data_IF_091755015670
#
_entry.id   IF_091755015670
#
_cell.length_a   1.000
_cell.length_b   1.000
_cell.length_c   1.000
_cell.angle_alpha   90.00
_cell.angle_beta   90.00
_cell.angle_gamma   90.00
#
_symmetry.space_group_name_H-M   'P 1'
#
loop_
_entity.id
_entity.type
_entity.pdbx_description
1 polymer ?
#
# COMPACT_ATOMS: atom_id res chain seq x y z
N UNK A 1 5.36 9.78 -11.65
CA UNK A 1 5.31 8.89 -10.64
C UNK A 1 6.74 8.43 -10.28
N UNK A 2 7.29 7.91 -11.85
CA UNK A 2 8.62 7.03 -12.26
C UNK A 2 9.53 8.17 -11.72
N UNK A 3 9.42 9.52 -12.06
CA UNK A 3 10.38 10.27 -12.36
C UNK A 3 11.03 10.34 -10.34
N UNK A 4 9.80 10.43 -9.51
CA UNK A 4 9.76 10.44 -8.13
C UNK A 4 10.32 9.60 -7.73
N UNK A 5 10.13 8.46 -8.07
CA UNK A 5 11.08 7.14 -7.59
C UNK A 5 12.12 7.03 -8.20
N UNK A 6 12.82 7.54 -9.11
CA UNK A 6 14.11 7.76 -10.06
C UNK A 6 14.82 8.88 -9.13
N UNK A 7 13.98 9.67 -9.13
CA UNK A 7 14.74 11.13 -7.91
C UNK A 7 15.07 10.85 -6.51
N UNK A 8 14.74 9.54 -6.54
CA UNK A 8 15.00 9.27 -4.37
C UNK A 8 15.56 7.81 -4.31
N UNK A 9 16.55 7.52 -6.07
CA UNK A 9 17.13 6.01 -5.93
C UNK A 9 16.32 4.73 -5.72
N UNK A 10 14.82 4.87 -6.04
CA UNK A 10 14.04 3.80 -5.97
C UNK A 10 13.52 4.07 -4.25
N UNK A 11 13.92 4.63 -3.16
CA UNK A 11 14.04 4.60 -1.66
C UNK A 11 14.76 3.77 -1.02
N UNK A 12 15.75 2.99 -1.97
CA UNK A 12 16.66 1.90 -1.81
C UNK A 12 15.99 0.31 -2.10
N UNK A 13 14.77 0.96 -2.73
CA UNK A 13 14.28 -0.54 -2.89
C UNK A 13 14.42 -1.19 -4.09
N UNK A 14 14.74 -2.83 -4.20
CA UNK A 14 15.08 -3.19 -5.56
C UNK A 14 13.77 -3.85 -6.22
N UNK A 15 13.08 -4.35 -5.44
CA UNK A 15 11.92 -5.35 -5.99
C UNK A 15 10.60 -3.99 -6.98
N UNK A 16 10.22 -2.87 -6.04
CA UNK A 16 9.36 -2.36 -7.40
C UNK A 16 10.31 -1.26 -7.68
N UNK A 17 10.75 -0.55 -8.80
CA UNK A 17 11.09 0.16 -9.31
C UNK A 17 10.42 1.04 -10.02
N UNK A 18 11.31 2.67 -10.39
CA UNK A 18 10.70 3.27 -11.08
C UNK A 18 9.95 2.80 -12.88
N UNK A 19 10.81 1.66 -13.27
CA UNK A 19 10.61 0.78 -14.35
C UNK A 19 9.01 0.15 -14.14
N UNK A 20 8.69 -0.19 -12.83
CA UNK A 20 7.49 -1.35 -12.52
C UNK A 20 6.60 -0.17 -12.81
N UNK A 21 6.47 1.29 -12.53
CA UNK A 21 5.57 2.18 -11.59
C UNK A 21 5.42 2.80 -13.22
N UNK A 22 3.81 3.35 -13.27
CA UNK A 22 3.02 4.33 -14.50
C UNK A 22 1.94 5.11 -13.78
N UNK A 23 1.45 5.68 -14.17
CA UNK A 23 0.44 6.59 -13.68
C UNK A 23 1.28 7.88 -12.87
N UNK A 24 0.55 8.84 -12.39
CA UNK A 24 0.44 10.02 -11.66
C UNK A 24 0.33 9.89 -10.13
N UNK A 25 1.17 10.91 -9.37
CA UNK A 25 1.10 10.71 -8.05
C UNK A 25 1.26 11.87 -8.08
N UNK A 26 0.00 12.69 -7.12
CA UNK A 26 -0.06 14.30 -6.84
C UNK A 26 -0.25 13.93 -5.47
N UNK A 27 0.33 14.75 -4.24
CA UNK A 27 0.31 14.87 -2.65
C UNK A 27 0.72 16.65 -2.07
N UNK A 28 -0.24 16.40 -1.72
CA UNK A 28 -0.49 18.07 -0.60
C UNK A 28 0.06 17.11 0.79
N UNK A 29 1.81 17.54 0.99
CA UNK A 29 2.04 17.64 2.38
C UNK A 29 2.31 18.59 2.71
N UNK A 30 1.60 18.94 4.81
CA UNK A 30 1.75 19.51 5.64
C UNK A 30 2.97 18.83 6.38
N UNK A 31 4.04 19.10 6.70
CA UNK A 31 4.86 18.86 7.62
C UNK A 31 5.82 19.40 8.07
N UNK A 32 6.45 19.52 9.57
CA UNK A 32 7.30 19.88 10.48
C UNK A 32 8.20 19.05 10.63
N UNK A 33 9.47 19.70 11.13
CA UNK A 33 10.44 18.77 10.75
C UNK A 33 11.99 19.95 11.67
N UNK A 34 12.56 19.25 12.66
CA UNK A 34 13.77 20.00 13.14
C UNK A 34 15.16 19.84 11.93
N UNK A 35 15.84 20.41 11.90
CA UNK A 35 17.30 20.55 11.09
C UNK A 35 18.54 20.82 12.15
N UNK A 36 19.80 20.20 11.58
CA UNK A 36 20.89 20.59 12.12
C UNK A 36 21.64 21.65 11.87
N UNK A 37 22.42 22.21 12.17
CA UNK A 37 23.04 23.27 11.70
C UNK A 37 24.02 22.29 10.35
N UNK A 38 24.03 21.46 10.63
CA UNK A 38 24.95 20.59 9.54
C UNK A 38 23.49 20.66 7.82
N UNK A 39 22.31 20.81 8.42
CA UNK A 39 21.09 20.71 7.26
C UNK A 39 20.88 19.55 7.09
N UNK A 40 21.45 18.30 8.00
CA UNK A 40 20.78 17.03 8.09
C UNK A 40 19.36 17.07 9.05
N UNK A 41 18.27 16.33 8.80
CA UNK A 41 16.98 16.50 9.53
C UNK A 41 17.37 15.22 10.87
N UNK A 42 16.75 15.96 11.67
CA UNK A 42 16.98 15.23 13.22
C UNK A 42 15.91 14.19 13.37
N UNK A 43 16.75 12.61 13.94
CA UNK A 43 16.23 11.78 13.88
C UNK A 43 15.02 11.99 14.55
N UNK A 44 13.42 11.46 14.19
CA UNK A 44 12.15 11.54 14.92
C UNK A 44 11.41 12.80 15.08
N UNK A 45 11.64 13.88 14.71
CA UNK A 45 11.35 14.96 14.61
C UNK A 45 10.39 15.59 13.38
N UNK A 46 10.22 14.57 12.40
CA UNK A 46 9.25 14.72 11.45
C UNK A 46 7.63 14.37 11.97
N UNK A 47 6.95 15.44 11.84
CA UNK A 47 5.43 15.45 11.84
C UNK A 47 4.37 16.23 11.13
N UNK A 48 3.30 15.58 10.57
CA UNK A 48 2.83 16.17 9.73
C UNK A 48 2.00 14.84 8.89
N UNK A 49 0.88 15.50 8.00
CA UNK A 49 0.00 14.87 7.69
C UNK A 49 0.08 15.07 6.00
N UNK A 50 0.01 13.97 5.23
CA UNK A 50 0.16 13.45 3.73
C UNK A 50 -1.18 13.41 3.13
N UNK A 51 -1.87 14.03 2.01
CA UNK A 51 -2.91 13.26 1.71
C UNK A 51 -2.43 13.53 -0.09
N UNK A 52 -2.78 11.88 -0.75
CA UNK A 52 -2.48 11.81 -1.82
C UNK A 52 -3.29 11.28 -2.64
N UNK A 53 -3.24 11.44 -4.18
CA UNK A 53 -4.07 11.01 -5.02
C UNK A 53 -2.91 9.97 -5.75
N UNK A 54 -3.37 8.67 -5.89
CA UNK A 54 -2.80 8.07 -7.26
C UNK A 54 -3.81 8.30 -8.28
N UNK A 55 -3.59 8.40 -9.67
CA UNK A 55 -3.94 8.13 -11.25
C UNK A 55 -3.84 7.80 -12.39
N UNK A 56 -4.54 6.80 -12.94
CA UNK A 56 -4.11 6.07 -13.75
C UNK A 56 -2.60 5.38 -13.48
N UNK A 57 -2.58 4.78 -12.24
CA UNK A 57 -1.64 3.85 -11.71
C UNK A 57 -1.88 2.68 -12.41
N UNK A 58 -0.67 2.43 -12.43
CA UNK A 58 0.21 0.55 -12.94
C UNK A 58 0.93 0.48 -12.43
N UNK A 59 0.92 -1.21 -11.67
CA UNK A 59 2.18 -2.22 -11.47
C UNK A 59 2.37 -2.73 -12.71
N UNK A 60 3.51 -2.38 -14.05
CA UNK A 60 3.86 -3.60 -14.58
C UNK A 60 4.94 -4.22 -14.57
N UNK A 61 4.82 -5.80 -15.03
CA UNK A 61 6.10 -6.18 -14.99
C UNK A 61 6.75 -6.17 -13.66
N UNK A 62 5.62 -6.58 -12.70
CA UNK A 62 6.44 -7.12 -10.78
C UNK A 62 6.29 -8.56 -11.37
N UNK A 63 8.03 -8.96 -11.31
CA UNK A 63 7.44 -10.62 -11.34
C UNK A 63 7.53 -11.43 -10.08
N UNK A 64 7.51 -10.84 -9.47
CA UNK A 64 6.94 -12.05 -7.86
C UNK A 64 5.76 -11.66 -7.40
N UNK A 65 5.07 -10.62 -8.43
CA UNK A 65 3.17 -10.85 -8.40
C UNK A 65 2.92 -11.86 -9.89
N UNK A 66 3.82 -12.19 -10.35
CA UNK A 66 3.42 -12.49 -11.69
C UNK A 66 3.71 -14.05 -11.83
N UNK A 67 4.61 -14.74 -10.82
CA UNK A 67 4.88 -15.90 -9.96
C UNK A 67 4.06 -16.30 -9.24
N UNK A 68 3.42 -15.61 -8.59
CA UNK A 68 2.36 -15.93 -7.45
C UNK A 68 0.81 -16.32 -8.43
N UNK A 69 1.00 -15.63 -9.18
CA UNK A 69 -0.31 -15.51 -10.02
C UNK A 69 -0.98 -16.40 -10.88
N UNK A 70 0.59 -17.11 -11.21
CA UNK A 70 0.01 -18.41 -12.21
C UNK A 70 -0.13 -19.56 -11.10
N UNK A 71 -0.08 -19.48 -9.81
CA UNK A 71 -0.24 -20.67 -8.56
C UNK A 71 -1.99 -19.83 -8.68
N UNK A 72 -2.20 -18.81 -7.82
CA UNK A 72 -3.29 -18.60 -7.30
C UNK A 72 -4.65 -17.70 -7.96
N UNK A 73 -3.64 -17.12 -9.20
CA UNK A 73 -4.84 -16.65 -10.11
C UNK A 73 -4.78 -16.82 -11.97
N UNK A 74 -5.07 -18.22 -11.91
CA UNK A 74 -4.64 -18.44 -13.46
C UNK A 74 -5.49 -17.83 -14.07
N UNK A 75 -6.84 -16.84 -14.03
CA UNK A 75 -7.39 -16.10 -15.02
C UNK A 75 -6.98 -14.82 -14.94
N UNK A 76 -5.99 -14.39 -13.96
CA UNK A 76 -5.97 -12.96 -13.65
C UNK A 76 -4.52 -12.54 -15.01
N UNK A 77 -4.20 -11.40 -15.28
CA UNK A 77 -3.31 -10.61 -15.68
C UNK A 77 -2.69 -9.78 -14.63
N UNK A 78 -1.85 -11.02 -14.59
CA UNK A 78 -0.63 -9.53 -13.37
C UNK A 78 0.23 -9.41 -14.19
N UNK A 79 0.49 -9.01 -15.27
CA UNK A 79 1.58 -8.43 -16.09
C UNK A 79 1.54 -6.58 -15.91
N UNK A 80 0.21 -6.29 -15.74
CA UNK A 80 -0.17 -4.89 -15.69
C UNK A 80 -1.45 -4.75 -15.24
N UNK A 81 -1.06 -4.39 -13.64
CA UNK A 81 -2.43 -4.52 -12.68
C UNK A 81 -2.79 -2.55 -12.77
N UNK A 82 -3.49 -2.43 -13.25
CA UNK A 82 -3.93 -1.08 -13.44
C UNK A 82 -4.98 -0.40 -11.85
N UNK A 83 -4.48 0.30 -11.41
CA UNK A 83 -5.32 0.60 -10.34
C UNK A 83 -6.21 2.27 -10.32
N UNK A 84 -7.45 1.71 -9.76
CA UNK A 84 -8.50 3.00 -9.98
C UNK A 84 -8.18 4.05 -9.24
N UNK A 85 -8.38 5.14 -9.36
CA UNK A 85 -8.31 6.28 -8.57
C UNK A 85 -7.96 6.24 -7.27
N UNK A 86 -7.04 6.52 -6.44
CA UNK A 86 -6.76 6.51 -5.05
C UNK A 86 -6.47 7.54 -4.37
N UNK A 87 -7.45 7.85 -3.53
CA UNK A 87 -7.25 8.76 -2.65
C UNK A 87 -6.77 8.09 -1.10
N UNK A 88 -5.66 8.69 -0.30
CA UNK A 88 -4.99 8.35 0.79
C UNK A 88 -4.54 9.09 1.58
N UNK A 89 -4.36 9.13 2.70
CA UNK A 89 -4.13 10.03 3.77
C UNK A 89 -3.07 9.15 4.55
N UNK A 90 -1.78 9.63 4.90
CA UNK A 90 -0.41 9.61 5.46
C UNK A 90 -0.38 10.65 6.81
N UNK A 91 0.20 9.91 8.16
CA UNK A 91 0.72 10.77 9.11
C UNK A 91 1.93 10.68 9.42
N UNK A 92 2.77 11.47 9.27
CA UNK A 92 3.91 11.42 9.97
C UNK A 92 4.11 11.40 11.44
N UNK A 93 4.58 10.87 12.16
CA UNK A 93 4.85 10.56 13.54
C UNK A 93 6.27 10.48 13.80
N UNK A 94 7.09 11.54 13.49
CA UNK A 94 8.64 10.75 14.46
C UNK A 94 9.37 9.81 12.99
N UNK A 95 9.20 8.35 13.70
CA UNK A 95 10.07 7.87 12.83
C UNK A 95 9.05 6.41 12.50
N UNK A 96 7.67 7.12 12.76
CA UNK A 96 6.86 6.57 12.29
C UNK A 96 5.50 6.90 10.47
N UNK A 97 4.66 6.32 9.55
CA UNK A 97 3.85 6.60 9.29
C UNK A 97 2.79 6.22 9.70
N UNK A 98 1.46 6.68 9.64
CA UNK A 98 0.35 5.58 10.20
C UNK A 98 -0.61 6.25 8.58
N UNK A 99 -0.90 4.93 8.58
CA UNK A 99 -1.53 4.89 7.16
C UNK A 99 -2.96 4.58 7.27
N UNK A 100 -3.72 5.58 7.09
CA UNK A 100 -5.27 5.34 7.24
C UNK A 100 -5.97 4.69 6.39
N UNK A 101 -6.89 4.01 6.76
CA UNK A 101 -7.48 2.89 6.11
C UNK A 101 -7.98 3.05 4.68
N UNK A 102 -7.68 2.48 3.70
CA UNK A 102 -7.95 2.88 2.40
C UNK A 102 -8.24 1.72 1.48
N UNK A 103 -9.29 1.57 0.72
CA UNK A 103 -9.14 0.70 0.21
C UNK A 103 -8.72 0.76 -1.61
N UNK A 104 -8.05 -0.01 -2.44
CA UNK A 104 -7.41 -0.24 -3.40
C UNK A 104 -7.79 -1.22 -4.30
N UNK A 105 -8.64 -0.60 -5.59
CA UNK A 105 -9.27 -1.60 -6.32
C UNK A 105 -8.06 -1.29 -7.29
N UNK A 106 -7.74 -2.65 -8.05
CA UNK A 106 -7.31 -2.95 -9.31
C UNK A 106 -7.79 -3.99 -10.28
N UNK A 107 -7.65 -4.12 -11.58
CA UNK A 107 -7.81 -5.47 -12.22
C UNK A 107 -7.65 -6.58 -12.29
N UNK A 108 -6.52 -6.32 -11.39
CA UNK A 108 -6.62 -7.99 -11.06
C UNK A 108 -6.17 -8.35 -9.17
N UNK A 109 -6.36 -7.69 -8.28
CA UNK A 109 -6.61 -7.29 -6.71
C UNK A 109 -7.15 -6.50 -6.11
N UNK A 110 -7.84 -6.72 -5.41
CA UNK A 110 -8.05 -5.82 -4.72
C UNK A 110 -7.77 -5.84 -3.43
N UNK A 111 -7.37 -4.90 -2.53
CA UNK A 111 -7.06 -5.15 -1.09
C UNK A 111 -7.74 -3.94 -0.50
N UNK A 112 -7.62 -4.01 1.02
CA UNK A 112 -7.87 -2.89 2.09
C UNK A 112 -6.82 -3.12 3.24
N UNK A 113 -6.25 -1.59 3.03
CA UNK A 113 -4.68 -1.49 4.17
C UNK A 113 -4.96 -0.95 5.15
N UNK A 114 -4.61 -0.80 6.12
CA UNK A 114 -4.07 0.55 7.18
C UNK A 114 -2.98 0.01 8.48
N UNK A 115 -2.88 0.98 9.13
CA UNK A 115 -1.41 0.35 10.17
C UNK A 115 -0.80 1.46 10.57
N UNK A 116 0.39 0.98 10.84
CA UNK A 116 2.21 1.70 11.38
C UNK A 116 3.17 1.33 10.06
N UNK A 117 3.82 1.91 9.21
CA UNK A 117 5.21 2.03 8.87
C UNK A 117 5.99 2.22 9.62
N UNK A 118 7.03 1.79 10.73
CA UNK A 118 8.10 2.34 11.13
C UNK A 118 9.35 2.35 10.68
N UNK A 119 10.35 3.43 10.34
CA UNK A 119 11.48 3.22 9.66
C UNK A 119 12.58 2.77 9.80
N UNK A 120 12.12 2.25 11.40
CA UNK A 120 13.85 1.49 12.53
C UNK A 120 12.35 0.47 12.51
N UNK A 121 11.84 0.47 13.21
CA UNK A 121 10.63 -0.58 14.08
C UNK A 121 9.37 -0.19 14.57
N UNK A 122 8.34 -1.07 15.13
CA UNK A 122 7.70 -1.25 14.90
C UNK A 122 6.28 -0.99 13.81
N UNK A 123 6.48 -1.71 12.61
CA UNK A 123 6.00 -1.54 11.59
C UNK A 123 4.51 -2.71 11.84
N UNK A 124 3.69 -2.07 11.77
CA UNK A 124 2.29 -3.15 11.99
C UNK A 124 1.27 -2.72 11.17
N UNK A 125 1.23 -3.10 9.86
CA UNK A 125 0.46 -3.23 8.55
C UNK A 125 -0.67 -3.98 8.54
N UNK A 126 -1.79 -3.84 8.90
CA UNK A 126 -2.88 -5.20 8.36
C UNK A 126 -3.39 -4.84 6.72
N UNK A 127 -3.44 -6.24 6.74
CA UNK A 127 -3.79 -6.07 4.91
C UNK A 127 -5.00 -7.28 4.32
N UNK A 128 -6.04 -6.84 4.16
CA UNK A 128 -7.06 -7.65 3.78
C UNK A 128 -7.48 -7.30 2.23
N UNK A 129 -7.19 -9.06 1.89
CA UNK A 129 -7.27 -9.51 0.62
C UNK A 129 -7.81 -10.57 -0.07
N UNK A 130 -9.48 -9.71 -0.36
CA UNK A 130 -10.21 -11.10 -1.29
C UNK A 130 -9.62 -11.45 -2.54
N UNK A 131 -9.66 -12.63 -2.56
CA UNK A 131 -9.91 -13.70 -3.71
C UNK A 131 -10.68 -14.00 -4.39
N UNK A 132 -11.15 -12.86 -4.31
CA UNK A 132 -12.61 -12.85 -5.08
C UNK A 132 -11.94 -12.02 -6.73
N UNK A 133 -12.51 -12.53 -7.88
CA UNK A 133 -12.41 -11.70 -9.19
C UNK A 133 -12.73 -10.35 -8.54
N UNK A 134 -11.82 -8.71 -8.62
CA UNK A 134 -12.16 -7.90 -9.07
C UNK A 134 -13.68 -7.09 -9.94
N UNK A 135 -13.73 -8.08 -11.18
CA UNK A 135 -14.71 -7.67 -12.39
C UNK A 135 -15.94 -8.09 -11.51
N UNK A 136 -15.59 -9.03 -10.94
CA UNK A 136 -17.60 -9.62 -10.02
C UNK A 136 -18.02 -8.29 -9.32
N UNK A 137 -17.14 -7.11 -9.04
CA UNK A 137 -18.22 -6.21 -8.22
C UNK A 137 -17.97 -4.54 -8.87
N UNK A 138 -17.01 -5.16 -10.12
CA UNK A 138 -16.77 -3.43 -10.58
C UNK A 138 -17.82 -2.38 -11.31
N UNK A 139 -19.12 -3.46 -11.66
CA UNK A 139 -20.01 -2.66 -12.21
C UNK A 139 -20.74 -2.23 -11.34
N UNK A 140 -20.86 -2.27 -9.83
CA UNK A 140 -21.46 -2.05 -8.77
C UNK A 140 -21.33 -0.49 -8.56
N UNK A 141 -22.50 0.14 -8.81
CA UNK A 141 -22.21 2.00 -8.92
C UNK A 141 -22.50 1.93 -7.39
N UNK A 142 -23.83 1.79 -6.71
CA UNK A 142 -23.59 1.80 -5.23
C UNK A 142 -21.96 1.07 -4.54
N UNK A 143 -21.75 2.31 -3.63
CA UNK A 143 -20.55 2.34 -3.32
C UNK A 143 -20.48 1.13 -1.84
N UNK A 144 -21.20 1.27 -1.36
CA UNK A 144 -21.67 0.43 -0.11
C UNK A 144 -21.76 -1.13 0.00
N UNK A 145 -22.36 -1.25 -1.29
CA UNK A 145 -23.34 -2.23 -1.94
C UNK A 145 -21.62 -3.06 -2.61
N UNK A 146 -20.94 -2.22 -3.62
CA UNK A 146 -19.68 -3.09 -3.79
C UNK A 146 -18.54 -2.94 -3.01
N UNK A 147 -18.19 -2.19 -1.98
CA UNK A 147 -17.48 -2.39 -0.31
C UNK A 147 -17.83 -3.61 -0.37
N UNK A 148 -19.10 -4.27 0.04
CA UNK A 148 -19.87 -5.73 0.54
C UNK A 148 -19.53 -6.56 -0.58
N UNK A 149 -19.89 -6.49 -1.82
CA UNK A 149 -19.36 -7.30 -3.44
C UNK A 149 -17.86 -7.78 -3.01
N UNK A 150 -17.29 -6.37 -2.55
CA UNK A 150 -15.49 -7.19 -3.09
C UNK A 150 -15.07 -8.01 -1.87
N UNK A 151 -15.64 -8.09 -0.69
CA UNK A 151 -15.76 -8.95 0.41
C UNK A 151 -15.87 -10.14 0.42
N UNK A 152 -16.47 -10.53 -0.29
CA UNK A 152 -17.29 -11.94 -0.53
C UNK A 152 -16.19 -12.70 -0.97
N UNK A 153 -16.73 -14.15 -0.02
CA UNK A 153 -15.71 -15.00 -0.16
C UNK A 153 -14.49 -15.32 0.69
N UNK A 154 -13.40 -16.05 0.27
CA UNK A 154 -12.09 -16.12 0.83
C UNK A 154 -11.55 -14.69 0.96
N UNK A 155 -11.39 -13.87 1.93
CA UNK A 155 -10.39 -12.71 2.54
C UNK A 155 -9.40 -13.34 3.21
N UNK A 156 -8.21 -12.77 2.58
CA UNK A 156 -7.11 -13.33 3.11
C UNK A 156 -6.43 -12.17 4.15
N UNK A 157 -6.37 -12.34 5.42
CA UNK A 157 -6.57 -11.30 6.15
C UNK A 157 -4.52 -11.25 7.30
N UNK A 158 -4.23 -10.50 6.55
CA UNK A 158 -2.48 -10.63 6.81
C UNK A 158 -1.92 -9.38 7.47
N UNK A 159 -1.20 -9.42 8.34
CA UNK A 159 -0.15 -8.46 8.88
C UNK A 159 1.66 -8.52 8.30
N UNK A 160 1.97 -7.92 8.34
CA UNK A 160 3.02 -7.22 8.07
C UNK A 160 3.78 -6.16 8.80
N UNK A 161 4.74 -7.03 9.84
CA UNK A 161 5.36 -7.02 10.98
C UNK A 161 6.70 -7.01 11.24
N UNK A 162 7.69 -6.30 11.71
CA UNK A 162 8.60 -5.85 12.12
C UNK A 162 9.41 -6.95 12.94
N UNK A 163 9.96 -8.41 12.73
CA UNK A 163 10.61 -8.79 13.32
C UNK A 163 12.39 -8.59 12.88
N UNK A 164 13.60 -8.40 13.58
CA UNK A 164 14.43 -8.26 13.81
C UNK A 164 15.07 -7.41 12.57
N UNK A 165 14.62 -6.39 12.42
CA UNK A 165 15.08 -5.60 11.39
C UNK A 165 14.36 -6.07 9.88
N UNK A 166 13.55 -7.32 9.66
CA UNK A 166 13.02 -7.76 8.56
C UNK A 166 11.50 -7.30 8.23
N UNK A 167 10.75 -7.02 7.64
CA UNK A 167 9.20 -7.17 7.45
C UNK A 167 8.71 -8.71 7.23
N UNK A 168 7.94 -9.11 8.00
CA UNK A 168 7.69 -10.60 7.60
C UNK A 168 6.07 -10.45 7.85
N UNK A 169 5.79 -11.38 6.99
CA UNK A 169 4.50 -11.69 6.56
C UNK A 169 3.55 -12.66 7.29
N UNK A 170 2.51 -12.12 8.09
CA UNK A 170 1.85 -13.25 9.21
C UNK A 170 0.44 -13.16 8.85
N UNK A 171 -0.39 -14.58 9.37
CA UNK A 171 -1.59 -14.43 9.36
C UNK A 171 -1.85 -13.65 10.19
N UNK A 172 -3.13 -12.50 10.19
CA UNK A 172 -3.80 -11.59 11.07
C UNK A 172 -5.05 -12.40 11.58
N UNK A 173 -4.65 -13.06 13.03
CA UNK A 173 -5.97 -13.89 13.21
C UNK A 173 -6.90 -12.53 13.91
N UNK A 174 -7.97 -13.36 13.97
CA UNK A 174 -9.36 -12.49 14.47
C UNK A 174 -9.27 -12.04 15.79
N UNK A 175 -8.74 -12.95 16.93
CA UNK A 175 -8.52 -12.22 18.13
C UNK A 175 -7.79 -11.14 18.00
N UNK A 176 -6.62 -11.07 16.90
CA UNK A 176 -5.85 -9.78 16.88
C UNK A 176 -6.44 -8.66 16.56
N UNK A 177 -7.66 -8.96 15.56
CA UNK A 177 -8.17 -7.70 14.59
C UNK A 177 -9.14 -7.16 15.54
N UNK A 178 -9.45 -7.69 16.64
CA UNK A 178 -10.58 -6.94 17.78
C UNK A 178 -10.06 -6.29 18.91
N UNK A 179 -8.83 -6.30 18.88
CA UNK A 179 -7.88 -5.75 20.23
C UNK A 179 -7.32 -4.23 19.60
N UNK A 180 -7.10 -3.67 18.19
CA UNK A 180 -7.06 -2.73 17.54
C UNK A 180 -7.63 -1.90 17.12
#
# INVERSE_FOLDING_TARGET
MKEFFHAFDNFGQQSITNKNLKGFLSANVNASGNVTAKGNIVPKSMYGKVNFTLDKAALVGFEPLEKVGKFVFRSRNLSNVQLEKLNGSLTLRGDKVDISPMKVNSTALNFDVKGVYGFNSGTNIALDIPLRDPKKSADIIDKEERALARMKGIVLHLKAVDEDGEIKIRWNKKKDREAN
#
